data_IF_233186349473
#
_entry.id   IF_233186349473
#
_cell.length_a   1.000
_cell.length_b   1.000
_cell.length_c   1.000
_cell.angle_alpha   90.00
_cell.angle_beta   90.00
_cell.angle_gamma   90.00
#
_symmetry.space_group_name_H-M   'P 1'
#
loop_
_entity.id
_entity.type
_entity.pdbx_description
1 polymer ?
#
# COMPACT_ATOMS: atom_id res chain seq x y z
N UNK A 1 1.35 -6.26 -17.75
CA UNK A 1 1.75 -6.95 -15.94
C UNK A 1 0.26 -6.79 -16.18
N UNK A 2 -0.49 -8.01 -14.97
CA UNK A 2 -1.67 -7.67 -14.82
C UNK A 2 -1.90 -7.62 -13.15
N UNK A 3 -2.64 -6.73 -12.68
CA UNK A 3 -3.19 -6.35 -11.53
C UNK A 3 -3.43 -7.51 -10.51
N UNK A 4 -2.29 -8.34 -9.55
CA UNK A 4 -2.27 -9.53 -9.21
C UNK A 4 -3.22 -9.29 -8.04
N UNK A 5 -4.38 -8.42 -7.50
CA UNK A 5 -5.36 -8.16 -7.23
C UNK A 5 -7.01 -9.06 -7.96
N UNK A 6 -6.60 -8.76 -9.36
CA UNK A 6 -7.26 -9.30 -10.45
C UNK A 6 -7.51 -10.72 -10.75
N UNK A 7 -6.38 -11.27 -10.19
CA UNK A 7 -6.14 -12.86 -10.07
C UNK A 7 -6.40 -13.54 -8.71
N UNK A 8 -6.05 -12.67 -7.65
CA UNK A 8 -6.90 -13.02 -6.08
C UNK A 8 -7.69 -12.04 -5.49
N UNK A 9 -8.95 -12.71 -5.24
CA UNK A 9 -10.14 -11.86 -4.49
C UNK A 9 -9.92 -11.63 -2.92
N UNK A 10 -8.74 -12.74 -2.66
CA UNK A 10 -8.93 -12.46 -0.77
C UNK A 10 -7.67 -11.16 -0.29
N UNK A 11 -7.00 -10.79 -1.27
CA UNK A 11 -5.85 -9.93 -1.01
C UNK A 11 -4.72 -9.98 -0.65
N UNK A 12 -4.59 -11.89 -0.47
CA UNK A 12 -3.05 -12.53 -0.41
C UNK A 12 -2.45 -12.66 -1.35
N UNK A 13 -2.32 -11.62 -2.85
CA UNK A 13 -1.67 -12.14 -3.83
C UNK A 13 -0.30 -11.48 -3.70
N UNK A 14 0.30 -10.64 -4.32
CA UNK A 14 1.50 -9.87 -4.34
C UNK A 14 2.48 -9.33 -2.89
N UNK A 15 1.69 -8.59 -2.65
CA UNK A 15 2.12 -7.56 -1.18
C UNK A 15 0.48 -7.54 -0.32
N UNK A 16 1.36 -7.62 1.19
CA UNK A 16 0.28 -6.85 1.98
C UNK A 16 0.98 -5.24 2.82
N UNK A 17 -0.12 -5.09 3.03
CA UNK A 17 0.41 -3.40 3.77
C UNK A 17 0.74 -3.58 5.41
N UNK A 18 1.14 -3.42 6.02
CA UNK A 18 0.72 -2.99 7.70
C UNK A 18 0.92 -1.63 8.16
N UNK A 19 -0.41 -1.36 8.79
CA UNK A 19 -0.34 -0.44 9.34
C UNK A 19 0.40 0.48 10.53
N UNK A 20 1.73 0.71 10.92
CA UNK A 20 2.45 0.71 11.63
C UNK A 20 2.14 1.42 12.88
N UNK A 21 1.02 2.93 12.15
CA UNK A 21 0.98 3.64 13.40
C UNK A 21 -0.47 3.27 14.25
N UNK A 22 -1.20 2.09 13.74
CA UNK A 22 -2.18 1.12 13.89
C UNK A 22 -1.73 0.72 15.00
N UNK A 23 -0.49 -0.57 14.19
CA UNK A 23 0.08 -1.33 15.49
C UNK A 23 0.84 -0.63 16.63
N UNK A 24 1.16 0.75 16.62
CA UNK A 24 1.74 1.42 17.23
C UNK A 24 0.81 2.16 18.38
N UNK A 25 -0.75 1.86 18.04
CA UNK A 25 -1.65 2.98 19.10
C UNK A 25 -2.68 1.77 19.23
N UNK A 26 -2.10 0.55 19.30
CA UNK A 26 -2.88 -0.58 19.84
C UNK A 26 -2.57 -1.59 20.62
N UNK A 27 -2.71 -2.58 20.57
CA UNK A 27 -1.86 -3.69 21.50
C UNK A 27 -0.40 -4.32 21.36
N UNK A 28 -0.02 -3.46 20.06
CA UNK A 28 1.45 -3.50 19.80
C UNK A 28 2.11 -2.62 20.89
N UNK A 29 1.88 -1.58 21.27
CA UNK A 29 2.25 -0.20 22.39
C UNK A 29 3.28 -0.94 23.56
N UNK A 30 4.27 -1.10 23.77
CA UNK A 30 4.83 -1.55 24.94
C UNK A 30 5.44 -0.43 26.09
N UNK A 31 5.26 0.68 25.99
CA UNK A 31 5.15 2.18 26.65
C UNK A 31 6.53 3.04 25.58
N UNK A 32 6.32 4.05 26.33
CA UNK A 32 7.93 4.81 26.21
C UNK A 32 9.18 4.25 25.70
N UNK A 33 9.66 3.36 26.23
CA UNK A 33 10.94 2.45 26.62
C UNK A 33 11.23 1.64 25.10
N UNK A 34 9.85 0.87 24.53
CA UNK A 34 10.06 -0.23 24.00
C UNK A 34 8.88 0.01 22.83
N UNK A 35 9.06 0.25 21.96
CA UNK A 35 8.19 0.44 20.16
C UNK A 35 7.24 -0.82 20.53
N UNK A 36 7.48 -1.74 20.18
CA UNK A 36 6.02 -3.04 20.52
C UNK A 36 6.37 -3.83 21.73
N UNK A 37 5.14 -4.55 21.63
CA UNK A 37 5.36 -6.12 22.70
C UNK A 37 6.17 -7.14 22.17
N UNK A 38 6.43 -7.71 23.11
CA UNK A 38 7.61 -8.84 22.68
C UNK A 38 7.01 -9.61 21.89
N UNK A 39 5.92 -10.08 21.82
CA UNK A 39 5.04 -11.09 20.42
C UNK A 39 4.83 -10.00 19.09
N UNK A 40 4.33 -8.79 19.36
CA UNK A 40 4.83 -8.31 18.05
C UNK A 40 6.22 -7.88 17.47
N UNK A 41 6.86 -7.57 18.21
CA UNK A 41 8.32 -7.63 18.25
C UNK A 41 8.88 -9.12 17.58
N UNK A 42 8.47 -10.23 17.67
CA UNK A 42 8.74 -11.40 17.26
C UNK A 42 8.61 -11.74 16.22
N UNK A 43 6.77 -11.91 15.43
CA UNK A 43 6.18 -11.85 14.91
C UNK A 43 7.07 -10.81 13.73
N UNK A 44 7.29 -9.44 13.73
CA UNK A 44 7.90 -8.60 12.98
C UNK A 44 9.29 -9.27 12.24
N UNK A 45 9.55 -9.73 13.45
CA UNK A 45 11.37 -10.00 13.18
C UNK A 45 11.10 -11.44 12.40
N UNK A 46 10.07 -12.49 12.74
CA UNK A 46 9.77 -14.00 11.60
C UNK A 46 9.78 -13.13 10.73
N UNK A 47 9.07 -12.37 10.14
CA UNK A 47 8.75 -11.92 8.89
C UNK A 47 9.72 -11.33 8.27
N UNK A 48 11.07 -10.45 8.91
CA UNK A 48 12.21 -10.33 8.34
C UNK A 48 13.54 -10.87 8.03
N UNK A 49 13.24 -11.93 9.05
CA UNK A 49 14.14 -13.05 8.73
C UNK A 49 13.70 -14.12 7.52
N UNK A 50 12.31 -14.43 7.11
CA UNK A 50 11.65 -15.12 6.10
C UNK A 50 12.10 -14.69 5.01
N UNK A 51 12.23 -12.60 4.92
CA UNK A 51 12.63 -11.83 3.84
C UNK A 51 11.30 -11.50 3.14
N UNK A 52 10.63 -11.80 3.92
CA UNK A 52 9.26 -11.28 3.67
C UNK A 52 8.36 -10.00 4.21
N UNK A 53 9.33 -9.32 4.54
CA UNK A 53 8.95 -8.12 4.93
C UNK A 53 9.95 -7.16 4.61
N UNK A 54 9.36 -6.40 3.12
CA UNK A 54 10.38 -4.94 2.96
C UNK A 54 10.09 -3.67 3.79
N UNK A 55 11.05 -3.05 4.11
CA UNK A 55 10.96 -1.28 4.96
C UNK A 55 11.39 -0.44 3.37
N UNK A 56 10.35 0.18 3.41
CA UNK A 56 9.92 1.18 2.63
C UNK A 56 10.84 2.79 3.09
N UNK A 57 12.24 2.51 3.43
CA UNK A 57 13.25 3.53 3.29
C UNK A 57 13.81 4.45 2.58
N UNK A 58 13.73 5.55 2.88
CA UNK A 58 14.27 6.98 1.40
C UNK A 58 15.72 6.25 1.28
N UNK A 59 15.83 6.18 0.10
CA UNK A 59 17.24 5.33 -0.76
C UNK A 59 17.23 4.34 -0.55
N UNK A 60 16.54 3.00 -0.58
CA UNK A 60 16.69 1.87 -0.40
C UNK A 60 16.44 1.34 -1.54
N UNK A 61 16.63 0.04 -2.01
CA UNK A 61 15.81 -0.29 -3.10
C UNK A 61 14.01 -0.63 -2.97
N UNK A 62 13.58 -0.88 -2.01
CA UNK A 62 12.22 -1.19 -1.48
C UNK A 62 11.53 0.50 -1.04
N UNK A 63 12.29 1.13 -1.48
CA UNK A 63 11.65 2.43 -1.35
C UNK A 63 9.80 2.68 -2.04
N UNK A 64 9.10 3.02 -1.46
CA UNK A 64 7.89 3.37 -2.26
C UNK A 64 6.80 4.25 -1.68
N UNK A 65 6.10 5.08 -2.40
CA UNK A 65 5.02 5.83 -1.97
C UNK A 65 3.34 5.10 -2.02
N UNK A 66 2.88 4.98 -0.87
CA UNK A 66 1.55 4.10 -0.99
C UNK A 66 0.33 5.57 -1.15
N UNK A 67 -0.63 5.80 -2.23
CA UNK A 67 -0.94 5.87 -2.53
C UNK A 67 -2.68 5.43 -2.34
N UNK A 68 -3.26 5.62 -1.11
CA UNK A 68 -4.96 4.98 -0.96
C UNK A 68 -5.67 5.76 -1.64
N UNK A 69 -7.05 4.44 -2.30
CA UNK A 69 -7.90 4.94 -3.60
C UNK A 69 -8.84 5.98 -3.03
N UNK A 70 -9.01 6.48 -1.72
CA UNK A 70 -9.76 7.25 -0.57
C UNK A 70 -9.09 8.95 -0.75
N UNK A 71 -7.55 8.82 -1.18
CA UNK A 71 -7.01 10.07 -1.02
C UNK A 71 -7.63 11.18 -2.79
N UNK A 72 -7.59 12.00 -1.56
CA UNK A 72 -8.23 13.63 -3.01
C UNK A 72 -7.32 13.50 -4.06
N UNK A 73 -6.00 13.27 -3.97
CA UNK A 73 -5.36 13.20 -5.12
C UNK A 73 -5.20 11.77 -6.00
N UNK A 74 -5.58 10.70 -5.65
CA UNK A 74 -5.52 9.29 -6.13
C UNK A 74 -5.84 9.24 -7.30
N UNK A 75 -6.92 10.23 -7.65
CA UNK A 75 -7.66 10.15 -9.39
C UNK A 75 -6.71 10.89 -10.18
N UNK A 76 -5.92 11.90 -9.62
CA UNK A 76 -4.52 12.53 -10.60
C UNK A 76 -3.67 11.63 -10.77
N UNK A 77 -3.33 11.12 -9.87
CA UNK A 77 -1.97 10.32 -9.56
C UNK A 77 -2.02 8.66 -10.70
N UNK A 78 -3.30 8.04 -10.39
CA UNK A 78 -4.16 7.19 -11.38
C UNK A 78 -3.73 7.37 -12.57
N UNK A 79 -4.51 8.34 -13.37
CA UNK A 79 -5.09 8.86 -14.72
C UNK A 79 -3.59 9.04 -15.23
N UNK A 80 -2.78 9.65 -14.66
CA UNK A 80 -1.34 10.38 -15.47
C UNK A 80 -0.56 9.31 -15.63
N UNK A 81 -0.56 7.96 -14.66
CA UNK A 81 0.16 6.87 -14.24
C UNK A 81 0.00 6.10 -15.28
N UNK A 82 -1.71 5.97 -15.94
CA UNK A 82 -2.16 4.87 -16.39
C UNK A 82 -1.82 5.92 -18.32
N UNK A 83 -1.41 7.14 -18.37
CA UNK A 83 -1.41 7.42 -19.59
C UNK A 83 -0.19 7.45 -19.59
N UNK A 84 0.90 7.40 -19.31
CA UNK A 84 2.28 6.91 -19.29
C UNK A 84 2.40 5.99 -20.03
N UNK A 85 1.97 4.97 -19.05
CA UNK A 85 1.88 3.20 -19.32
C UNK A 85 1.27 2.60 -20.28
N UNK A 86 0.51 3.29 -20.97
CA UNK A 86 -0.31 3.25 -21.82
C UNK A 86 0.46 2.82 -23.45
N UNK A 87 1.30 3.79 -23.66
CA UNK A 87 2.47 3.13 -25.33
C UNK A 87 3.01 1.86 -24.85
N UNK A 88 3.02 0.89 -23.48
CA UNK A 88 4.29 0.36 -23.25
C UNK A 88 2.93 -0.96 -22.88
N UNK A 89 1.93 -0.83 -22.38
CA UNK A 89 1.16 -1.81 -21.74
C UNK A 89 -0.43 -1.17 -21.76
N UNK A 90 -1.09 -1.33 -23.02
CA UNK A 90 -2.79 -0.56 -23.39
C UNK A 90 -3.45 -1.41 -21.89
N UNK A 91 -3.27 -2.79 -22.15
CA UNK A 91 -4.51 -3.92 -20.88
C UNK A 91 -3.74 -3.37 -19.44
N UNK A 92 -2.63 -2.87 -19.22
CA UNK A 92 -2.30 -2.70 -18.20
C UNK A 92 -2.66 -1.23 -17.17
N UNK A 93 -2.73 -0.26 -18.66
CA UNK A 93 -2.84 1.05 -18.30
C UNK A 93 -4.57 1.31 -18.40
N UNK A 94 -5.47 0.74 -18.81
CA UNK A 94 -6.98 0.34 -18.67
C UNK A 94 -6.96 -0.13 -17.31
N UNK A 95 -6.29 -0.99 -17.02
CA UNK A 95 -6.70 -1.20 -15.43
C UNK A 95 -6.52 -0.71 -14.28
N UNK A 96 -4.85 0.15 -14.53
CA UNK A 96 -4.72 1.41 -13.49
C UNK A 96 -5.64 2.73 -13.80
N UNK A 97 -6.63 2.92 -15.23
CA UNK A 97 -7.43 4.15 -15.36
C UNK A 97 -9.09 3.65 -14.92
N UNK A 98 -8.86 1.79 -14.64
CA UNK A 98 -10.55 1.92 -14.43
C UNK A 98 -10.14 1.97 -12.86
N UNK A 99 -9.21 2.10 -11.91
CA UNK A 99 -8.87 2.54 -10.31
C UNK A 99 -9.45 3.75 -10.02
N UNK A 100 -9.11 5.26 -11.22
CA UNK A 100 -9.28 6.05 -11.52
C UNK A 100 -10.63 6.78 -10.65
N UNK A 101 -11.16 5.95 -12.03
CA UNK A 101 -12.71 6.06 -12.13
C UNK A 101 -13.84 5.89 -10.31
N UNK A 102 -12.93 4.78 -9.36
CA UNK A 102 -13.60 4.97 -8.08
C UNK A 102 -12.89 5.41 -7.59
N UNK A 103 -11.54 6.19 -7.61
CA UNK A 103 -10.80 7.25 -6.41
C UNK A 103 -11.29 8.45 -6.11
N UNK A 104 -10.51 9.13 -5.35
CA UNK A 104 -10.46 10.69 -4.78
C UNK A 104 -11.91 11.13 -4.42
N UNK A 105 -12.68 11.71 -5.15
CA UNK A 105 -13.76 12.19 -4.39
C UNK A 105 -15.09 11.24 -5.16
N UNK A 106 -14.70 10.16 -6.39
CA UNK A 106 -15.32 9.04 -6.65
C UNK A 106 -15.10 7.86 -5.55
N UNK A 107 -14.68 8.34 -4.64
CA UNK A 107 -14.48 6.76 -3.22
C UNK A 107 -15.65 6.96 -2.17
N UNK A 108 -16.46 6.20 -2.48
CA UNK A 108 -17.18 6.01 -1.16
C UNK A 108 -16.62 6.45 0.26
N UNK A 109 -15.03 6.25 0.60
CA UNK A 109 -14.11 6.58 1.44
C UNK A 109 -13.67 7.75 1.12
N UNK A 110 -13.91 8.54 0.40
CA UNK A 110 -13.08 9.81 0.22
C UNK A 110 -12.85 10.72 1.44
N UNK A 111 -11.28 11.19 1.67
CA UNK A 111 -10.88 11.91 2.14
C UNK A 111 -9.66 12.43 1.45
N UNK A 112 -10.06 14.01 2.49
CA UNK A 112 -8.84 14.90 1.79
C UNK A 112 -7.57 14.72 3.12
N UNK A 113 -6.31 14.62 3.00
CA UNK A 113 -5.44 14.50 3.86
C UNK A 113 -5.51 15.70 4.77
N UNK A 114 -5.29 15.08 5.61
CA UNK A 114 -5.14 16.00 6.91
C UNK A 114 -3.68 16.62 7.05
#
# INVERSE_FOLDING_TARGET
MKLDRDLNKDGCGKYAIINLRKLNDLCGHAGPFQRWTPEVAQAIKTLEEAGALEWGRTGAPDEFFLIKLKDKYAKHALEQYAAAVGSDDPEYSDAVFDLSKRSGKNSPFYKVPD
#
